data_IF_486160666078
#
_entry.id   IF_486160666078
#
_cell.length_a   1.000
_cell.length_b   1.000
_cell.length_c   1.000
_cell.angle_alpha   90.00
_cell.angle_beta   90.00
_cell.angle_gamma   90.00
#
_symmetry.space_group_name_H-M   'P 1'
#
loop_
_entity.id
_entity.type
_entity.pdbx_description
1 polymer ?
#
# COMPACT_ATOMS: atom_id res chain seq x y z
N UNK A 1 -3.89 4.38 7.70
CA UNK A 1 -4.32 4.34 5.93
C UNK A 1 -4.85 2.36 6.26
N UNK A 2 -5.96 2.33 5.55
CA UNK A 2 -6.57 1.34 4.84
C UNK A 2 -6.88 1.45 3.62
N UNK A 3 -6.15 -0.10 2.89
CA UNK A 3 -5.68 -0.21 1.29
C UNK A 3 -5.79 -1.84 1.13
N UNK A 4 -6.00 -1.78 -0.30
CA UNK A 4 -5.94 -3.22 -0.67
C UNK A 4 -7.27 -3.73 -1.29
N UNK A 5 -7.55 -4.05 -1.62
CA UNK A 5 -8.89 -4.87 -2.03
C UNK A 5 -10.16 -4.94 -1.32
N UNK A 6 -9.89 -4.96 -0.08
CA UNK A 6 -10.73 -5.28 1.31
C UNK A 6 -10.91 -4.10 1.45
N UNK A 7 -10.32 -2.61 1.08
CA UNK A 7 -10.91 -1.06 1.27
C UNK A 7 -11.52 -0.90 0.65
N UNK A 8 -12.57 -1.64 -0.85
CA UNK A 8 -13.70 -1.26 -1.17
C UNK A 8 -14.77 -1.27 0.17
N UNK A 9 -14.63 -2.52 1.11
CA UNK A 9 -16.20 -2.69 1.92
C UNK A 9 -16.21 -1.48 2.74
N UNK A 10 -17.22 -0.67 2.53
CA UNK A 10 -17.56 0.19 3.06
C UNK A 10 -18.14 -0.41 4.83
N UNK A 11 -18.54 -1.50 4.91
CA UNK A 11 -18.86 -2.44 5.66
C UNK A 11 -17.57 -2.78 6.72
N UNK A 12 -16.41 -2.99 6.19
CA UNK A 12 -15.55 -3.67 7.23
C UNK A 12 -14.84 -2.18 7.26
N UNK A 13 -14.43 -1.19 6.13
CA UNK A 13 -14.00 0.08 6.65
C UNK A 13 -14.14 0.93 7.68
N UNK A 14 -16.07 0.67 7.29
CA UNK A 14 -16.44 1.86 8.81
C UNK A 14 -16.25 1.26 9.96
N UNK A 15 -16.20 -0.24 10.33
CA UNK A 15 -16.35 -1.06 11.51
C UNK A 15 -14.90 -0.73 11.93
N UNK A 16 -13.75 -0.98 11.28
CA UNK A 16 -12.33 -0.54 11.98
C UNK A 16 -12.24 0.69 11.84
N UNK A 17 -12.63 1.79 11.74
CA UNK A 17 -12.53 3.27 11.31
C UNK A 17 -13.29 3.38 13.11
N UNK A 18 -14.41 2.64 13.58
CA UNK A 18 -15.06 3.19 14.68
C UNK A 18 -14.16 2.59 15.83
N UNK A 19 -13.49 1.42 15.51
CA UNK A 19 -12.35 0.42 16.45
C UNK A 19 -11.11 1.55 16.80
N UNK A 20 -10.26 2.28 15.82
CA UNK A 20 -9.35 2.71 16.03
C UNK A 20 -8.87 3.86 15.54
N UNK A 21 -10.03 4.34 15.57
CA UNK A 21 -9.90 6.21 15.45
C UNK A 21 -9.55 6.91 16.75
N UNK A 22 -9.25 6.48 17.61
CA UNK A 22 -8.84 7.00 19.36
C UNK A 22 -7.19 6.67 19.05
N UNK A 23 -6.88 6.40 18.24
CA UNK A 23 -5.15 6.32 17.98
C UNK A 23 -4.80 7.45 16.63
N UNK A 24 -5.55 7.67 16.24
CA UNK A 24 -5.17 8.61 14.81
C UNK A 24 -6.35 8.16 13.91
N UNK A 25 -6.18 9.95 12.71
CA UNK A 25 -7.60 9.69 12.01
C UNK A 25 -7.32 8.55 10.98
N UNK A 26 -8.06 8.33 10.63
CA UNK A 26 -8.47 7.02 8.97
C UNK A 26 -8.70 7.75 8.12
N UNK A 27 -7.79 7.25 6.78
CA UNK A 27 -7.58 7.43 5.45
C UNK A 27 -7.70 6.21 5.01
N UNK A 28 -8.36 6.39 3.99
CA UNK A 28 -9.03 4.92 3.00
C UNK A 28 -8.58 5.42 1.59
N UNK A 29 -7.40 4.55 1.26
CA UNK A 29 -7.44 4.46 -0.34
C UNK A 29 -7.59 3.02 -1.06
N UNK A 30 -8.60 2.68 -1.67
CA UNK A 30 -9.11 1.51 -2.12
C UNK A 30 -7.86 0.88 -3.09
N UNK A 31 -7.83 -0.54 -3.31
CA UNK A 31 -7.32 -0.73 -4.52
C UNK A 31 -5.67 -1.08 -4.33
N UNK A 32 -5.35 -1.63 -5.15
CA UNK A 32 -3.93 -1.87 -5.48
C UNK A 32 -3.42 -1.54 -6.53
N UNK A 33 -1.45 -0.76 -6.52
CA UNK A 33 -0.69 -0.32 -7.11
C UNK A 33 0.33 -1.14 -7.55
N UNK A 34 0.40 -2.43 -7.39
CA UNK A 34 1.10 -3.92 -7.26
C UNK A 34 2.19 -3.51 -9.00
N UNK A 35 1.71 -3.55 -9.71
CA UNK A 35 1.97 -3.53 -11.21
C UNK A 35 3.03 -2.09 -11.57
N UNK A 36 1.98 -1.33 -11.13
CA UNK A 36 3.03 0.13 -11.15
C UNK A 36 3.52 -0.07 -10.42
N UNK A 37 3.86 -0.24 -9.23
CA UNK A 37 4.56 -0.14 -7.98
C UNK A 37 6.04 -0.98 -8.58
N UNK A 38 6.10 -2.25 -8.96
CA UNK A 38 6.91 -3.28 -9.53
C UNK A 38 7.13 -2.56 -10.78
N UNK A 39 6.86 -1.99 -12.16
CA UNK A 39 7.65 -1.23 -13.08
C UNK A 39 8.22 -0.01 -12.53
N UNK A 40 7.92 0.87 -11.19
CA UNK A 40 8.18 1.74 -11.03
C UNK A 40 9.63 1.42 -10.03
N UNK A 41 9.56 0.49 -9.32
CA UNK A 41 10.68 -0.06 -8.78
C UNK A 41 11.88 -0.99 -9.68
N UNK A 42 11.36 -1.32 -10.90
CA UNK A 42 12.52 -1.38 -11.89
C UNK A 42 12.57 -0.60 -12.14
N UNK A 43 12.40 0.37 -12.63
CA UNK A 43 12.90 1.62 -13.39
C UNK A 43 13.56 2.30 -12.29
N UNK A 44 13.24 2.77 -10.78
CA UNK A 44 14.31 3.63 -9.87
C UNK A 44 15.83 2.90 -10.21
N UNK A 45 15.82 1.11 -10.31
CA UNK A 45 17.20 0.80 -10.48
C UNK A 45 17.68 1.24 -11.74
N UNK A 46 17.14 0.88 -12.94
CA UNK A 46 17.52 1.16 -14.06
C UNK A 46 17.95 2.55 -14.65
N UNK A 47 17.65 3.65 -13.65
CA UNK A 47 18.16 4.86 -14.24
C UNK A 47 18.68 5.71 -12.58
N UNK A 48 19.46 4.26 -12.07
CA UNK A 48 20.62 4.75 -10.66
C UNK A 48 20.14 5.58 -9.71
N UNK A 49 18.61 5.53 -9.03
CA UNK A 49 18.27 5.85 -8.41
C UNK A 49 17.88 5.28 -6.82
N UNK A 50 18.31 3.60 -7.59
CA UNK A 50 18.25 2.90 -6.38
C UNK A 50 19.40 1.92 -6.32
N UNK A 51 19.63 1.09 -5.56
CA UNK A 51 20.49 -0.13 -6.23
C UNK A 51 19.86 -1.23 -5.63
N UNK A 52 20.06 -2.11 -6.92
CA UNK A 52 19.46 -3.59 -6.75
C UNK A 52 20.27 -4.45 -5.56
N UNK A 53 19.33 -5.12 -5.18
CA UNK A 53 19.71 -5.77 -4.13
C UNK A 53 19.76 -7.55 -4.64
N UNK A 54 21.05 -7.95 -3.89
CA UNK A 54 21.37 -9.38 -4.12
C UNK A 54 21.14 -10.17 -3.12
N UNK A 55 19.96 -11.20 -3.39
CA UNK A 55 19.67 -12.47 -2.32
C UNK A 55 20.15 -13.51 -2.72
N UNK A 56 20.61 -14.25 -1.30
CA UNK A 56 21.13 -15.46 -1.82
C UNK A 56 19.76 -16.33 -1.06
N UNK A 57 19.43 -17.81 -1.64
CA UNK A 57 18.40 -18.81 -1.48
C UNK A 57 18.82 -19.11 0.16
#
# INVERSE_FOLDING_TARGET
MLTGGMAYSEQLTAKLTEYVSFIAPVVILPGENELQALAEGAYRVLIGEETAKEYTP
#
